data_IF_098537412337
#
_entry.id   IF_098537412337
#
_cell.length_a   1.000
_cell.length_b   1.000
_cell.length_c   1.000
_cell.angle_alpha   90.00
_cell.angle_beta   90.00
_cell.angle_gamma   90.00
#
_symmetry.space_group_name_H-M   'P 1'
#
loop_
_entity.id
_entity.type
_entity.pdbx_description
1 polymer ?
#
# COMPACT_ATOMS: atom_id res chain seq x y z
N UNK A 1 -7.34 -3.14 10.47
CA UNK A 1 -7.14 -3.95 8.73
C UNK A 1 -6.01 -5.03 9.00
N UNK A 2 -7.20 -5.78 8.20
CA UNK A 2 -6.93 -7.36 7.90
C UNK A 2 -5.32 -6.97 7.16
N UNK A 3 -5.32 -6.55 6.20
CA UNK A 3 -3.71 -6.43 5.28
C UNK A 3 -2.94 -4.77 6.34
N UNK A 4 -1.87 -5.57 6.43
CA UNK A 4 -0.56 -4.22 7.29
C UNK A 4 0.33 -4.43 6.02
N UNK A 5 0.90 -3.08 6.05
CA UNK A 5 2.34 -2.57 4.93
C UNK A 5 2.85 -3.45 5.88
N UNK A 6 3.76 -4.16 4.49
CA UNK A 6 5.13 -4.72 4.84
C UNK A 6 5.94 -4.11 3.41
N UNK A 7 7.44 -4.81 3.14
CA UNK A 7 7.98 -4.02 2.15
C UNK A 7 7.57 -5.18 0.77
N UNK A 8 6.60 -6.02 0.67
CA UNK A 8 6.52 -6.81 -0.62
C UNK A 8 4.88 -6.79 -0.61
N UNK A 9 4.09 -6.07 -0.53
CA UNK A 9 2.81 -5.71 -0.31
C UNK A 9 1.64 -4.47 -0.33
N UNK A 10 2.63 -3.32 -1.26
CA UNK A 10 2.06 -2.39 -1.06
C UNK A 10 1.09 -2.14 -2.14
N UNK A 11 1.26 -2.57 -3.08
CA UNK A 11 0.10 -2.45 -3.91
C UNK A 11 -1.11 -3.19 -3.81
N UNK A 12 -0.71 -4.59 -2.83
CA UNK A 12 -2.29 -4.73 -1.88
C UNK A 12 -2.95 -4.20 -0.94
N UNK A 13 -1.93 -3.50 -0.31
CA UNK A 13 -2.29 -2.66 1.00
C UNK A 13 -3.04 -1.13 -0.10
N UNK A 14 -2.07 -0.82 -0.68
CA UNK A 14 -2.67 0.39 -1.29
C UNK A 14 -4.67 -0.04 -1.82
N UNK A 15 -4.54 -1.07 -2.99
CA UNK A 15 -5.84 -1.18 -3.11
C UNK A 15 -7.22 -1.59 -2.07
N UNK A 16 -6.49 -1.76 -1.14
CA UNK A 16 -7.44 -2.56 0.41
C UNK A 16 -7.67 -0.57 1.06
N UNK A 17 -6.69 -0.19 1.18
CA UNK A 17 -6.83 1.17 1.61
C UNK A 17 -7.83 2.61 1.05
N UNK A 18 -7.30 2.56 -0.49
CA UNK A 18 -7.77 3.66 -1.51
C UNK A 18 -9.39 3.39 -1.10
N UNK A 19 -10.51 2.42 -1.32
CA UNK A 19 -11.38 2.51 -1.40
C UNK A 19 -12.18 2.79 -0.30
N UNK A 20 -11.26 2.63 1.19
CA UNK A 20 -11.52 2.40 2.47
C UNK A 20 -12.03 4.41 2.67
N UNK A 21 -10.24 5.19 2.02
CA UNK A 21 -10.25 6.60 2.48
C UNK A 21 -11.29 7.61 0.93
N UNK A 22 -11.70 6.60 0.13
CA UNK A 22 -12.94 7.26 -0.87
C UNK A 22 -14.18 7.23 -0.54
N UNK A 23 -14.38 5.82 0.40
CA UNK A 23 -15.93 5.86 0.80
C UNK A 23 -15.86 7.19 1.82
N UNK A 24 -14.85 7.11 2.62
CA UNK A 24 -14.82 8.07 3.84
C UNK A 24 -14.78 9.67 3.68
N UNK A 25 -14.77 9.90 2.25
CA UNK A 25 -13.75 11.41 1.70
C UNK A 25 -12.85 12.10 1.95
N UNK A 26 -11.60 10.74 2.58
CA UNK A 26 -10.40 11.25 3.08
C UNK A 26 -9.06 11.41 2.24
N UNK A 27 -9.55 10.73 1.35
CA UNK A 27 -8.40 10.51 -0.57
C UNK A 27 -7.93 12.16 -0.43
N UNK A 28 -8.76 13.53 -0.87
CA UNK A 28 -7.82 14.37 -0.99
C UNK A 28 -6.72 15.07 0.51
N UNK A 29 -6.74 14.21 1.72
CA UNK A 29 -5.64 14.28 2.27
C UNK A 29 -4.54 13.95 2.37
N UNK A 30 -4.31 12.60 1.38
CA UNK A 30 -3.47 11.96 0.71
C UNK A 30 -2.47 12.77 -0.04
N UNK A 31 -3.79 12.67 -1.36
CA UNK A 31 -3.07 13.59 -2.54
C UNK A 31 -2.96 14.91 -3.19
N UNK A 32 -3.46 15.47 -1.44
CA UNK A 32 -3.13 16.56 -1.20
C UNK A 32 -4.39 17.64 -2.44
N UNK A 33 -5.32 16.85 -2.97
CA UNK A 33 -6.34 18.03 -3.97
C UNK A 33 -7.30 18.44 -3.18
N UNK A 34 -7.21 18.28 -1.84
CA UNK A 34 -8.31 19.21 -1.09
C UNK A 34 -7.17 19.38 -0.17
N UNK A 35 -6.88 21.15 -0.10
CA UNK A 35 -5.59 21.53 0.73
C UNK A 35 -6.57 22.17 1.55
N UNK A 36 -5.99 22.59 2.99
CA UNK A 36 -6.43 22.93 4.23
C UNK A 36 -7.04 24.35 4.40
N UNK A 37 -7.96 24.67 4.73
CA UNK A 37 -8.30 26.56 4.82
C UNK A 37 -7.66 26.64 5.86
N UNK A 38 -7.68 27.72 5.77
CA UNK A 38 -6.84 28.83 6.81
C UNK A 38 -7.57 28.67 8.28
N UNK A 39 -6.16 29.00 9.22
CA UNK A 39 -6.76 28.77 10.61
C UNK A 39 -7.66 29.79 11.29
N UNK A 40 -7.72 31.22 10.51
CA UNK A 40 -8.36 31.80 11.00
C UNK A 40 -9.45 32.79 10.02
N UNK A 41 -10.50 33.15 10.16
CA UNK A 41 -11.27 33.76 9.64
C UNK A 41 -11.13 35.41 9.87
N UNK A 42 -11.26 36.50 9.07
CA UNK A 42 -12.06 37.53 9.24
C UNK A 42 -13.10 37.91 9.06
N UNK A 43 -13.83 38.35 10.34
CA UNK A 43 -15.01 39.02 10.54
C UNK A 43 -15.46 40.14 11.10
N UNK A 44 -15.99 41.36 10.52
CA UNK A 44 -15.97 42.52 11.09
C UNK A 44 -14.46 43.08 11.85
N UNK A 45 -13.67 43.02 10.68
CA UNK A 45 -12.06 43.32 11.50
C UNK A 45 -11.70 42.32 13.03
N UNK A 46 -12.25 41.41 13.11
CA UNK A 46 -11.79 40.82 14.11
C UNK A 46 -11.06 39.17 13.50
N UNK A 47 -10.29 38.78 13.78
CA UNK A 47 -9.80 37.51 13.65
C UNK A 47 -10.16 36.18 14.39
N UNK A 48 -11.40 35.74 13.72
CA UNK A 48 -12.09 34.38 14.25
C UNK A 48 -11.45 33.16 13.85
N UNK A 49 -11.29 31.79 15.12
CA UNK A 49 -11.15 30.80 14.20
C UNK A 49 -12.28 30.00 13.24
N UNK A 50 -10.93 29.54 12.16
CA UNK A 50 -12.13 29.10 10.85
C UNK A 50 -12.53 27.68 11.45
N UNK A 51 -14.34 27.49 11.86
CA UNK A 51 -14.88 26.02 11.42
C UNK A 51 -14.38 25.17 10.70
N UNK A 52 -14.31 25.60 9.11
CA UNK A 52 -13.85 24.78 7.96
C UNK A 52 -12.44 24.26 8.39
N UNK A 53 -11.37 24.74 8.88
CA UNK A 53 -10.55 24.46 9.62
C UNK A 53 -10.28 22.97 10.16
N UNK A 54 -11.40 23.62 11.53
CA UNK A 54 -11.43 22.21 12.47
C UNK A 54 -11.96 21.02 11.89
N UNK A 55 -13.14 21.54 11.14
CA UNK A 55 -13.86 19.88 10.66
C UNK A 55 -12.37 19.37 9.48
N UNK A 56 -11.80 19.79 8.70
CA UNK A 56 -10.15 19.97 8.20
C UNK A 56 -9.60 18.92 8.90
N UNK A 57 -8.92 19.26 10.38
CA UNK A 57 -8.39 18.93 10.99
C UNK A 57 -8.68 17.62 11.48
N UNK A 58 -9.81 17.53 11.77
CA UNK A 58 -11.02 16.24 11.99
C UNK A 58 -10.90 15.09 11.07
N UNK A 59 -10.77 15.40 9.97
CA UNK A 59 -10.63 14.79 8.95
C UNK A 59 -9.28 14.05 8.60
N UNK A 60 -8.19 14.92 8.33
CA UNK A 60 -7.29 14.31 8.52
C UNK A 60 -6.71 13.23 9.72
N UNK A 61 -6.96 14.18 10.94
CA UNK A 61 -6.52 13.23 12.35
C UNK A 61 -7.25 11.29 11.63
N UNK A 62 -8.52 11.53 11.16
CA UNK A 62 -9.11 9.97 11.05
C UNK A 62 -8.33 9.28 9.94
N UNK A 63 -7.84 10.33 8.66
CA UNK A 63 -6.77 9.49 8.22
C UNK A 63 -5.67 8.79 8.36
N UNK A 64 -5.31 9.60 8.99
CA UNK A 64 -4.28 9.17 9.97
C UNK A 64 -4.09 7.83 10.88
N UNK A 65 -5.45 8.25 11.76
CA UNK A 65 -5.67 6.73 12.45
C UNK A 65 -5.41 5.41 11.54
N UNK A 66 -6.55 5.95 10.51
CA UNK A 66 -6.30 4.58 9.72
C UNK A 66 -5.01 4.23 9.09
N UNK A 67 -4.07 5.35 8.30
CA UNK A 67 -2.72 4.70 8.04
C UNK A 67 -2.26 3.97 9.01
N UNK A 68 -2.14 4.56 9.74
CA UNK A 68 -1.40 4.20 11.39
C UNK A 68 -1.82 2.73 12.02
N UNK A 69 -3.35 2.31 11.86
CA UNK A 69 -3.53 0.78 11.70
C UNK A 69 -4.09 0.18 11.15
N UNK A 70 -2.88 0.31 9.79
CA UNK A 70 -2.86 -0.66 8.69
C UNK A 70 -1.56 -0.37 8.33
N UNK A 71 -0.28 -0.09 9.48
CA UNK A 71 0.68 -0.23 9.56
C UNK A 71 1.22 -1.51 10.74
N UNK A 72 2.55 -2.29 9.89
CA UNK A 72 3.32 -2.78 10.77
C UNK A 72 4.16 -2.37 11.52
N UNK A 73 4.84 -2.88 12.51
CA UNK A 73 5.73 -2.10 13.33
C UNK A 73 7.25 -1.13 12.73
N UNK A 74 7.34 -1.74 12.11
CA UNK A 74 8.75 -1.70 11.19
C UNK A 74 8.15 0.06 10.41
N UNK A 75 7.24 -0.08 9.49
CA UNK A 75 6.29 0.70 8.89
C UNK A 75 6.27 1.97 9.55
N UNK A 76 5.62 1.28 10.48
CA UNK A 76 4.80 2.49 11.70
C UNK A 76 5.91 3.60 12.21
N UNK A 77 7.15 2.77 12.55
CA UNK A 77 8.94 3.89 12.55
C UNK A 77 8.86 4.69 11.95
N UNK A 78 9.23 4.29 10.69
CA UNK A 78 9.53 5.04 9.42
C UNK A 78 8.77 6.28 9.42
N UNK A 79 7.40 6.77 10.03
CA UNK A 79 6.49 7.75 9.56
C UNK A 79 6.37 8.18 10.89
N UNK A 80 7.08 8.36 11.86
CA UNK A 80 7.14 8.87 13.49
C UNK A 80 6.94 9.99 13.26
N UNK A 81 6.49 10.99 14.53
CA UNK A 81 6.42 12.32 14.33
C UNK A 81 6.00 12.96 13.40
N UNK A 82 5.71 12.14 12.14
CA UNK A 82 4.76 13.02 10.90
C UNK A 82 3.16 13.09 11.42
N UNK A 83 2.43 14.24 11.54
CA UNK A 83 1.52 14.86 11.84
C UNK A 83 0.53 14.51 10.92
N UNK A 84 0.44 14.86 9.66
CA UNK A 84 -0.36 14.81 8.79
C UNK A 84 -0.59 13.78 8.35
N UNK A 85 -1.92 13.63 7.57
CA UNK A 85 -1.97 12.00 6.55
C UNK A 85 -1.08 11.99 5.27
N UNK A 86 -0.87 13.26 4.57
CA UNK A 86 0.07 13.61 3.65
C UNK A 86 1.59 13.13 3.93
N UNK A 87 2.02 14.01 4.92
CA UNK A 87 3.30 13.47 5.03
C UNK A 87 3.78 12.34 5.60
N UNK A 88 2.49 11.57 6.18
CA UNK A 88 2.23 9.31 6.13
C UNK A 88 2.29 8.78 5.13
N UNK A 89 1.87 9.45 4.13
CA UNK A 89 1.60 8.64 2.88
C UNK A 89 2.58 9.14 1.98
N UNK A 90 3.30 10.11 1.99
CA UNK A 90 4.20 9.72 0.70
C UNK A 90 5.38 9.70 0.99
N UNK A 91 6.25 9.65 2.63
CA UNK A 91 7.40 8.19 3.08
C UNK A 91 6.86 6.61 2.42
N UNK A 92 5.22 6.08 2.75
CA UNK A 92 5.61 5.17 2.41
C UNK A 92 5.33 4.84 1.29
N UNK A 93 4.68 5.46 0.42
CA UNK A 93 4.30 5.17 -1.15
C UNK A 93 5.95 5.29 -1.96
N UNK A 94 6.88 5.83 -1.25
CA UNK A 94 8.01 6.18 -1.60
C UNK A 94 9.02 4.85 -1.40
N UNK A 95 9.30 4.69 -0.38
CA UNK A 95 9.68 3.47 0.35
C UNK A 95 9.27 1.89 -0.09
N UNK A 96 7.77 2.12 0.09
CA UNK A 96 7.50 0.46 -0.23
C UNK A 96 6.49 0.19 -1.28
N UNK A 97 6.69 1.56 -2.49
CA UNK A 97 5.76 0.90 -4.22
C UNK A 97 7.07 0.12 -4.65
N UNK A 98 8.24 0.66 -4.74
CA UNK A 98 9.63 0.22 -5.68
C UNK A 98 10.00 -1.06 -5.22
N UNK A 99 10.64 -1.05 -3.83
CA UNK A 99 10.14 -2.27 -3.36
C UNK A 99 9.46 -3.72 -3.64
N UNK A 100 8.01 -3.40 -3.74
CA UNK A 100 7.12 -4.19 -3.50
C UNK A 100 6.96 -4.39 -5.42
N UNK A 101 7.37 -3.72 -6.20
CA UNK A 101 7.52 -3.50 -7.60
C UNK A 101 8.53 -4.84 -7.99
N UNK A 102 10.21 -4.07 -7.60
CA UNK A 102 11.02 -5.33 -7.73
C UNK A 102 10.87 -7.02 -7.29
N UNK A 103 10.12 -6.94 -6.05
CA UNK A 103 9.46 -8.33 -5.89
C UNK A 103 8.63 -8.53 -6.35
N UNK A 104 8.04 -8.29 -7.04
CA UNK A 104 6.88 -8.99 -8.16
C UNK A 104 7.83 -9.63 -9.48
N UNK A 105 9.06 -8.26 -9.85
CA UNK A 105 9.85 -8.62 -10.86
C UNK A 105 10.69 -9.51 -10.44
N UNK A 106 11.46 -9.75 -9.29
CA UNK A 106 12.04 -11.13 -9.36
C UNK A 106 11.16 -11.93 -8.94
N UNK A 107 10.07 -12.28 -8.26
CA UNK A 107 9.41 -13.86 -8.56
C UNK A 107 8.89 -14.07 -9.63
N UNK A 108 8.77 -13.12 -10.85
CA UNK A 108 8.52 -13.44 -11.91
C UNK A 108 9.43 -14.15 -13.14
N UNK A 109 11.34 -13.35 -12.81
CA UNK A 109 12.34 -14.45 -13.23
C UNK A 109 12.57 -14.91 -12.51
N UNK A 110 12.57 -15.27 -11.65
CA UNK A 110 12.30 -16.62 -10.58
C UNK A 110 11.97 -17.76 -11.07
N UNK A 111 10.64 -17.61 -11.81
CA UNK A 111 9.27 -18.38 -12.14
C UNK A 111 10.23 -18.53 -13.57
N UNK A 112 10.56 -17.57 -14.50
CA UNK A 112 11.18 -17.72 -15.66
C UNK A 112 12.28 -18.50 -16.32
N UNK A 113 13.36 -18.45 -14.91
CA UNK A 113 14.36 -18.97 -14.70
C UNK A 113 14.27 -20.68 -14.19
N UNK A 114 13.10 -20.72 -13.80
CA UNK A 114 13.10 -22.00 -12.86
C UNK A 114 12.99 -23.24 -13.94
N UNK A 115 14.07 -23.84 -14.02
CA UNK A 115 14.22 -25.27 -14.70
C UNK A 115 13.58 -26.91 -13.60
N UNK A 116 13.44 -27.59 -14.31
CA UNK A 116 13.81 -29.20 -13.84
C UNK A 116 15.44 -29.24 -13.25
N UNK A 117 16.19 -29.55 -14.67
CA UNK A 117 17.42 -29.69 -14.42
C UNK A 117 17.38 -31.39 -14.34
N UNK A 118 18.36 -31.44 -12.77
CA UNK A 118 18.74 -32.61 -12.98
C UNK A 118 17.70 -33.07 -11.32
N UNK A 119 16.90 -32.19 -11.13
CA UNK A 119 16.29 -32.37 -9.75
C UNK A 119 14.99 -33.33 -10.16
N UNK A 120 14.52 -34.19 -9.14
CA UNK A 120 13.09 -34.53 -8.30
C UNK A 120 11.90 -34.02 -9.50
N UNK A 121 11.09 -34.30 -9.88
CA UNK A 121 9.95 -33.81 -9.82
C UNK A 121 9.08 -32.90 -9.21
N UNK A 122 9.29 -33.91 -8.09
CA UNK A 122 8.48 -33.34 -7.29
C UNK A 122 8.83 -31.90 -6.16
N UNK A 123 10.20 -31.49 -6.69
CA UNK A 123 10.91 -30.63 -6.07
C UNK A 123 10.94 -29.33 -6.75
N UNK A 124 11.01 -29.59 -7.88
CA UNK A 124 10.30 -28.80 -9.16
C UNK A 124 9.00 -28.35 -9.48
N UNK A 125 8.03 -28.93 -8.86
CA UNK A 125 6.62 -29.09 -8.30
C UNK A 125 6.05 -27.84 -7.55
N UNK A 126 7.22 -28.60 -6.12
CA UNK A 126 7.00 -27.50 -4.82
C UNK A 126 7.26 -26.60 -4.82
N UNK A 127 8.82 -26.05 -5.90
CA UNK A 127 9.19 -24.60 -5.99
C UNK A 127 8.59 -24.00 -7.04
N UNK A 128 8.14 -24.31 -7.89
CA UNK A 128 7.26 -23.91 -8.70
C UNK A 128 5.76 -23.24 -8.38
N UNK A 129 5.04 -24.05 -6.72
CA UNK A 129 3.74 -24.03 -6.47
C UNK A 129 3.90 -22.80 -5.60
N UNK A 130 5.12 -23.04 -4.90
CA UNK A 130 5.73 -21.70 -3.70
C UNK A 130 5.88 -20.53 -4.23
N UNK A 131 6.51 -20.31 -5.55
CA UNK A 131 6.43 -18.86 -6.42
C UNK A 131 4.66 -18.43 -7.24
N UNK A 132 4.07 -19.23 -7.33
CA UNK A 132 2.27 -19.03 -7.55
C UNK A 132 1.78 -18.80 -6.09
N UNK A 133 1.91 -19.42 -5.21
CA UNK A 133 1.65 -19.44 -4.21
C UNK A 133 1.65 -17.68 -3.61
N UNK A 134 2.96 -17.66 -3.46
CA UNK A 134 3.87 -16.10 -3.24
C UNK A 134 3.12 -14.70 -4.12
N UNK A 135 2.83 -14.85 -5.70
CA UNK A 135 2.79 -14.29 -6.56
C UNK A 135 0.82 -13.92 -6.41
N UNK A 136 0.59 -14.58 -6.10
CA UNK A 136 -1.04 -14.64 -5.91
C UNK A 136 -1.58 -14.34 -4.39
N UNK A 137 -0.77 -14.47 -3.52
CA UNK A 137 -0.45 -13.76 -2.30
C UNK A 137 -0.48 -11.95 -2.03
N UNK A 138 0.34 -11.88 -3.31
CA UNK A 138 0.71 -10.50 -3.29
C UNK A 138 -0.62 -9.31 -4.55
N UNK A 139 -1.35 -10.47 -4.97
CA UNK A 139 -2.25 -9.83 -5.60
C UNK A 139 -2.33 -10.12 -7.50
N UNK A 140 -1.26 -10.54 -7.47
CA UNK A 140 -0.19 -10.59 -9.05
C UNK A 140 -0.66 -12.31 -9.51
N UNK A 141 -1.84 -12.93 -9.13
CA UNK A 141 -1.82 -14.40 -10.11
C UNK A 141 -1.16 -14.83 -11.12
N UNK A 142 -0.84 -15.85 -11.22
CA UNK A 142 -0.37 -16.25 -13.09
C UNK A 142 -1.81 -16.47 -13.78
N UNK A 143 -1.98 -16.26 -14.73
CA UNK A 143 -2.77 -16.62 -15.53
C UNK A 143 -2.66 -18.51 -15.90
N UNK A 144 -3.97 -19.16 -15.93
CA UNK A 144 -4.11 -20.60 -15.75
C UNK A 144 -3.55 -21.46 -16.82
N UNK A 145 -3.18 -20.47 -18.06
CA UNK A 145 -2.50 -20.60 -19.54
C UNK A 145 -1.59 -21.03 -19.53
N UNK A 146 -0.69 -20.38 -18.29
CA UNK A 146 0.56 -20.00 -18.24
C UNK A 146 1.19 -20.92 -17.31
N UNK A 147 0.23 -21.72 -16.53
CA UNK A 147 0.88 -22.83 -15.39
C UNK A 147 0.85 -23.90 -16.10
N UNK A 148 -0.22 -24.00 -17.18
CA UNK A 148 -0.44 -25.43 -17.84
C UNK A 148 0.74 -25.64 -18.89
N UNK A 149 1.23 -24.74 -19.62
CA UNK A 149 2.12 -24.57 -20.58
C UNK A 149 3.76 -24.99 -19.72
N UNK A 150 4.10 -24.71 -18.85
CA UNK A 150 5.21 -25.00 -18.16
C UNK A 150 4.68 -26.46 -17.02
N UNK A 151 3.52 -26.71 -16.36
CA UNK A 151 3.78 -28.23 -16.24
C UNK A 151 3.91 -29.09 -17.15
N UNK A 152 3.87 -28.66 -18.28
CA UNK A 152 4.12 -29.44 -19.01
C UNK A 152 5.55 -30.13 -19.86
N UNK A 153 6.29 -28.78 -19.52
CA UNK A 153 7.67 -28.69 -19.87
C UNK A 153 8.73 -29.05 -18.98
#
# INVERSE_FOLDING_TARGET
MTIKLSSSNYLLWRNHLLPIFTYQKLLGHLDGSSPAPSTTITVEEKSLPNPDYLVCAEADQRAIILLQSSLTEKAAVEVLGLTTARNIWLPLEASYSNASIEHVHSLRDSLRQLTKGTSYVSDYCRRFKAICDQLSAIGHPLKKRTIEERART
#
